data_IF_930990563730
#
_entry.id   IF_930990563730
#
_cell.length_a   1.000
_cell.length_b   1.000
_cell.length_c   1.000
_cell.angle_alpha   90.00
_cell.angle_beta   90.00
_cell.angle_gamma   90.00
#
_symmetry.space_group_name_H-M   'P 1'
#
loop_
_entity.id
_entity.type
_entity.pdbx_description
1 polymer ?
#
# COMPACT_ATOMS: atom_id res chain seq x y z
N UNK A 1 -20.87 -8.83 22.05
CA UNK A 1 -20.10 -9.84 22.19
C UNK A 1 -20.37 -11.14 20.69
N UNK A 2 -21.92 -10.60 19.66
CA UNK A 2 -21.93 -11.48 18.78
C UNK A 2 -21.34 -10.80 17.65
N UNK A 3 -21.16 -9.25 17.44
CA UNK A 3 -20.61 -8.75 16.60
C UNK A 3 -18.98 -9.22 16.54
N UNK A 4 -18.31 -9.00 17.55
CA UNK A 4 -16.91 -8.86 17.85
C UNK A 4 -16.36 -10.67 17.59
N UNK A 5 -17.72 -11.33 17.26
CA UNK A 5 -17.02 -13.10 16.86
C UNK A 5 -17.88 -12.94 15.76
N UNK A 6 -18.49 -12.51 14.78
CA UNK A 6 -18.80 -12.21 13.63
C UNK A 6 -17.29 -11.80 12.98
N UNK A 7 -17.17 -10.24 13.36
CA UNK A 7 -16.03 -9.93 12.88
C UNK A 7 -14.54 -10.50 12.94
N UNK A 8 -14.50 -11.14 13.97
CA UNK A 8 -13.73 -12.43 13.93
C UNK A 8 -13.10 -13.65 13.30
N UNK A 9 -14.55 -13.97 12.78
CA UNK A 9 -14.89 -15.33 11.70
C UNK A 9 -14.95 -15.04 10.58
N UNK A 10 -15.12 -13.46 10.23
CA UNK A 10 -15.21 -13.18 9.04
C UNK A 10 -13.65 -12.50 8.62
N UNK A 11 -12.85 -12.05 9.31
CA UNK A 11 -11.31 -11.91 8.98
C UNK A 11 -10.73 -12.74 8.90
N UNK A 12 -10.76 -14.16 9.38
CA UNK A 12 -10.16 -15.45 9.81
C UNK A 12 -10.56 -15.73 8.39
N UNK A 13 -12.02 -16.17 7.85
CA UNK A 13 -12.51 -16.88 6.62
C UNK A 13 -11.64 -15.61 5.15
N UNK A 14 -11.62 -14.38 5.66
CA UNK A 14 -10.79 -13.62 4.47
C UNK A 14 -9.60 -13.67 3.95
N UNK A 15 -8.47 -14.03 5.56
CA UNK A 15 -7.31 -14.35 5.15
C UNK A 15 -7.08 -15.47 4.42
N UNK A 16 -7.78 -16.46 4.64
CA UNK A 16 -7.93 -17.86 4.38
C UNK A 16 -8.48 -18.08 1.96
N UNK A 17 -9.26 -16.71 1.97
CA UNK A 17 -9.32 -16.62 0.87
C UNK A 17 -8.27 -15.69 0.12
N UNK A 18 -7.87 -14.42 0.69
CA UNK A 18 -7.08 -14.15 0.25
C UNK A 18 -5.61 -14.76 0.16
N UNK A 19 -4.98 -15.90 0.96
CA UNK A 19 -4.14 -16.72 0.86
C UNK A 19 -4.13 -17.83 -0.16
N UNK A 20 -5.43 -17.88 -0.31
CA UNK A 20 -6.24 -19.32 -1.81
C UNK A 20 -5.94 -19.01 -2.63
N UNK A 21 -6.35 -17.19 -3.03
CA UNK A 21 -6.62 -16.68 -4.36
C UNK A 21 -5.03 -16.24 -4.77
N UNK A 22 -4.05 -16.05 -4.14
CA UNK A 22 -2.92 -16.14 -4.25
C UNK A 22 -1.91 -16.90 -4.86
N UNK A 23 -2.02 -18.03 -3.90
CA UNK A 23 -1.65 -19.49 -3.78
C UNK A 23 -2.07 -20.02 -5.63
N UNK A 24 -3.34 -19.98 -5.46
CA UNK A 24 -4.27 -20.59 -7.07
C UNK A 24 -3.29 -19.76 -8.29
N UNK A 25 -2.65 -18.60 -7.86
CA UNK A 25 -2.03 -17.64 -9.11
C UNK A 25 -0.84 -17.78 -9.85
N UNK A 26 -0.07 -18.03 -10.30
CA UNK A 26 1.34 -17.42 -10.88
C UNK A 26 1.60 -16.27 -10.75
N UNK A 27 2.37 -16.14 -9.30
CA UNK A 27 2.95 -14.85 -9.34
C UNK A 27 4.33 -14.63 -9.45
N UNK A 28 4.53 -13.61 -9.71
CA UNK A 28 6.15 -13.23 -10.54
C UNK A 28 6.13 -11.55 -9.93
N UNK A 29 7.40 -11.50 -9.41
CA UNK A 29 7.29 -9.80 -9.13
C UNK A 29 8.84 -9.05 -9.97
N UNK A 30 9.06 -7.89 -9.94
CA UNK A 30 10.22 -7.18 -10.81
C UNK A 30 10.15 -6.41 -9.64
N UNK A 31 11.53 -5.77 -9.97
CA UNK A 31 12.49 -5.01 -9.00
C UNK A 31 12.47 -4.93 -7.73
N UNK A 32 12.61 -6.83 -7.11
CA UNK A 32 12.45 -6.82 -5.85
C UNK A 32 13.49 -6.42 -5.01
N UNK A 33 15.06 -6.69 -6.13
CA UNK A 33 16.31 -6.06 -5.46
C UNK A 33 16.51 -4.95 -4.94
N UNK A 34 15.15 -3.61 -5.12
CA UNK A 34 14.67 -2.87 -4.91
C UNK A 34 14.55 -2.45 -2.98
N UNK A 35 13.55 -3.48 -3.22
CA UNK A 35 13.08 -3.28 -1.55
C UNK A 35 14.25 -3.77 -0.90
N UNK A 36 15.01 -5.03 -1.47
CA UNK A 36 15.83 -6.09 -0.51
C UNK A 36 17.10 -4.95 -0.03
N UNK A 37 17.82 -4.13 -1.16
CA UNK A 37 18.80 -3.04 -0.96
C UNK A 37 18.15 -1.70 0.24
N UNK A 38 16.59 -1.30 0.07
CA UNK A 38 16.70 -0.56 0.70
C UNK A 38 16.35 -1.02 2.30
N UNK A 39 15.97 -2.28 2.77
CA UNK A 39 15.59 -3.19 3.61
C UNK A 39 16.95 -3.30 4.73
N UNK A 40 18.10 -3.70 3.55
CA UNK A 40 19.26 -4.05 3.94
C UNK A 40 20.08 -2.48 4.43
N UNK A 41 19.64 -1.26 4.15
CA UNK A 41 20.33 0.18 4.40
C UNK A 41 19.95 0.39 5.64
N UNK A 42 19.14 -0.09 6.19
CA UNK A 42 18.53 0.26 7.61
C UNK A 42 17.36 2.04 7.67
N UNK A 43 17.15 2.28 6.36
CA UNK A 43 16.55 3.58 6.31
C UNK A 43 15.16 3.48 6.29
N UNK A 44 14.70 4.28 6.72
CA UNK A 44 12.80 4.24 6.73
C UNK A 44 12.60 4.48 5.26
N UNK A 45 11.54 3.63 5.14
CA UNK A 45 10.71 3.27 4.26
C UNK A 45 9.20 3.85 4.31
N UNK A 46 9.04 4.79 3.21
CA UNK A 46 7.55 4.94 2.75
C UNK A 46 6.88 4.08 1.67
N UNK A 47 6.03 3.19 1.99
CA UNK A 47 5.29 2.30 0.64
C UNK A 47 4.15 3.74 0.00
N UNK A 48 4.19 3.65 -1.26
CA UNK A 48 2.99 4.72 -1.60
C UNK A 48 2.43 3.39 -2.52
N UNK A 49 1.29 3.53 -2.38
CA UNK A 49 0.11 2.53 -3.21
C UNK A 49 -1.27 3.41 -3.80
N UNK A 50 -2.02 2.89 -4.08
CA UNK A 50 -3.23 3.03 -4.60
C UNK A 50 -4.41 2.22 -3.96
N UNK A 51 -5.55 2.78 -3.51
CA UNK A 51 -6.18 2.07 -2.92
C UNK A 51 -6.92 0.82 -3.21
N UNK A 52 -7.26 0.86 -4.81
CA UNK A 52 -7.52 -0.18 -5.56
C UNK A 52 -6.62 -1.47 -5.78
N UNK A 53 -5.61 -0.72 -5.84
CA UNK A 53 -3.96 -1.70 -5.39
C UNK A 53 -3.63 -2.57 -4.49
N UNK A 54 -4.20 -2.22 -3.30
CA UNK A 54 -3.42 -2.36 -1.77
C UNK A 54 -3.10 -3.49 -1.58
N UNK A 55 -4.36 -4.61 -1.85
CA UNK A 55 -4.02 -5.90 -1.73
C UNK A 55 -3.01 -6.75 -2.09
N UNK A 56 -2.46 -6.19 -3.29
CA UNK A 56 -0.94 -7.10 -3.69
C UNK A 56 0.20 -6.88 -2.57
N UNK A 57 0.41 -5.40 -2.82
CA UNK A 57 1.89 -5.01 -1.53
C UNK A 57 1.56 -5.73 -0.12
N UNK A 58 0.49 -5.84 0.31
CA UNK A 58 -0.34 -6.62 1.54
C UNK A 58 0.05 -7.83 1.88
N UNK A 59 0.30 -8.17 0.69
CA UNK A 59 0.02 -9.54 0.19
C UNK A 59 1.47 -10.05 -0.01
N UNK A 60 2.44 -9.72 -0.16
CA UNK A 60 3.68 -9.77 -0.73
C UNK A 60 4.79 -9.44 0.55
N UNK A 61 4.57 -8.06 1.00
CA UNK A 61 6.22 -7.74 2.27
C UNK A 61 5.86 -8.14 3.80
N UNK A 62 4.49 -8.80 3.60
CA UNK A 62 4.45 -9.75 4.79
C UNK A 62 5.59 -10.66 5.21
N UNK A 63 6.23 -11.12 4.60
CA UNK A 63 7.81 -11.87 4.58
C UNK A 63 8.50 -11.21 4.36
N UNK A 64 8.66 -9.89 4.43
CA UNK A 64 10.08 -9.15 4.06
C UNK A 64 10.73 -8.41 5.22
N UNK A 65 9.19 -7.89 5.99
CA UNK A 65 9.74 -6.58 7.24
C UNK A 65 8.37 -6.48 7.93
N UNK A 66 8.78 -5.61 9.41
CA UNK A 66 7.29 -5.37 9.90
C UNK A 66 7.23 -4.23 8.86
N UNK A 67 6.15 -4.37 8.75
CA UNK A 67 5.38 -2.97 8.22
C UNK A 67 3.98 -2.50 8.98
N UNK A 68 4.23 -1.45 8.85
CA UNK A 68 2.89 -0.46 9.14
C UNK A 68 1.90 0.04 8.46
N UNK A 69 0.79 0.26 8.62
CA UNK A 69 -0.18 0.70 7.99
C UNK A 69 -1.36 1.67 8.28
N UNK A 70 -1.60 2.32 7.85
CA UNK A 70 -2.55 3.40 8.21
C UNK A 70 -4.17 3.00 8.25
N UNK A 71 -4.71 3.05 9.30
CA UNK A 71 -6.16 2.52 9.05
C UNK A 71 -7.58 3.14 10.10
N UNK A 72 -8.66 3.58 9.38
CA UNK A 72 -9.27 4.16 9.95
C UNK A 72 -9.73 3.45 11.21
N UNK A 73 -10.73 4.06 11.89
CA UNK A 73 -11.26 3.91 13.26
C UNK A 73 -13.18 3.51 12.78
N UNK A 74 -13.30 3.69 11.32
CA UNK A 74 -14.26 2.87 11.18
C UNK A 74 -14.69 1.35 11.21
N UNK A 75 -15.66 0.73 11.08
CA UNK A 75 -16.23 -0.68 11.47
C UNK A 75 -16.18 -1.21 10.13
N UNK A 76 -16.00 -1.01 9.15
CA UNK A 76 -15.68 -1.97 8.11
C UNK A 76 -14.09 -1.91 7.81
N UNK A 77 -13.16 -0.99 8.48
CA UNK A 77 -11.81 -1.14 7.73
C UNK A 77 -11.34 -2.23 9.19
N UNK A 78 -12.11 -2.28 10.28
CA UNK A 78 -12.28 -3.07 11.44
C UNK A 78 -11.41 -4.62 11.25
N UNK A 79 -12.43 -5.63 10.09
CA UNK A 79 -12.22 -6.80 9.66
C UNK A 79 -10.82 -6.56 8.69
N UNK A 80 -10.73 -5.72 7.68
CA UNK A 80 -9.16 -5.55 7.00
C UNK A 80 -7.88 -5.39 7.97
N UNK A 81 -8.42 -4.50 8.77
CA UNK A 81 -7.30 -4.52 10.20
C UNK A 81 -6.92 -5.51 10.90
N UNK A 82 -8.10 -6.37 10.77
CA UNK A 82 -7.84 -7.63 11.49
C UNK A 82 -6.72 -8.39 10.86
N UNK A 83 -7.25 -9.27 9.59
CA UNK A 83 -6.45 -9.20 8.26
C UNK A 83 -4.83 -8.91 8.71
N UNK A 84 -4.48 -7.65 8.64
CA UNK A 84 -3.46 -7.29 8.57
C UNK A 84 -2.67 -7.39 9.62
N UNK A 85 -3.50 -7.31 10.85
CA UNK A 85 -2.31 -8.19 12.12
C UNK A 85 -1.85 -9.07 12.16
N UNK A 86 -3.13 -10.37 11.93
CA UNK A 86 -2.89 -11.45 11.49
C UNK A 86 -1.53 -11.80 10.54
N UNK A 87 -1.09 -10.80 9.75
CA UNK A 87 -0.40 -11.09 8.92
C UNK A 87 1.03 -10.51 9.38
N UNK A 88 1.34 -10.08 11.05
CA UNK A 88 2.18 -9.26 11.19
C UNK A 88 2.41 -7.54 11.36
N UNK A 89 1.38 -7.03 10.83
CA UNK A 89 1.42 -5.66 10.40
C UNK A 89 1.21 -4.67 11.91
N UNK A 90 1.91 -3.51 11.97
CA UNK A 90 1.72 -2.96 12.44
C UNK A 90 0.17 -1.86 12.12
N UNK A 91 -0.21 -1.23 13.18
CA UNK A 91 -1.54 -0.66 12.75
C UNK A 91 -1.28 0.96 13.58
N UNK A 92 -0.92 2.01 12.50
CA UNK A 92 -1.68 3.37 12.88
C UNK A 92 -2.96 3.64 13.25
N UNK A 93 -3.56 3.94 13.59
CA UNK A 93 -4.85 4.05 13.74
C UNK A 93 -5.18 5.39 14.06
N UNK A 94 -6.00 6.04 13.21
CA UNK A 94 -6.30 7.37 12.38
C UNK A 94 -6.49 7.20 10.88
N UNK A 95 -7.11 8.79 10.99
CA UNK A 95 -6.82 9.39 9.71
C UNK A 95 -6.58 10.99 9.74
N UNK A 96 -6.39 11.26 8.24
CA UNK A 96 -5.82 12.46 8.19
C UNK A 96 -6.94 13.74 8.44
N UNK A 97 -8.16 13.53 8.72
CA UNK A 97 -8.81 14.45 8.60
C UNK A 97 -9.76 14.68 10.17
N UNK A 98 -9.31 13.70 10.92
CA UNK A 98 -9.92 13.41 12.43
C UNK A 98 -8.51 12.66 13.27
N UNK A 99 -7.53 13.37 14.14
CA UNK A 99 -6.38 12.88 14.43
C UNK A 99 -5.22 13.36 13.56
N UNK A 100 -4.88 13.32 12.65
CA UNK A 100 -4.05 13.47 11.52
C UNK A 100 -2.47 14.06 12.22
N UNK A 101 -2.96 15.01 12.99
CA UNK A 101 -0.89 15.34 13.58
C UNK A 101 -0.88 14.02 14.84
N UNK A 102 -1.74 13.08 15.43
CA UNK A 102 -0.99 12.21 16.29
C UNK A 102 -0.78 11.33 15.12
N UNK A 103 -1.42 11.30 13.56
CA UNK A 103 -0.68 9.95 12.70
C UNK A 103 0.64 10.38 12.63
N UNK A 104 0.44 11.37 11.90
CA UNK A 104 2.17 12.42 11.51
C UNK A 104 3.05 11.87 12.75
N UNK A 105 2.87 12.22 13.95
CA UNK A 105 3.38 11.77 15.27
C UNK A 105 4.13 10.46 15.20
N UNK A 106 3.08 9.78 15.08
CA UNK A 106 3.04 7.91 15.04
C UNK A 106 4.01 7.65 13.75
N UNK A 107 3.72 8.28 12.78
CA UNK A 107 4.61 7.94 11.52
C UNK A 107 6.21 8.62 11.82
N UNK A 108 6.30 9.69 12.67
CA UNK A 108 7.29 10.08 12.51
C UNK A 108 8.50 9.44 13.37
N UNK A 109 7.56 9.00 14.78
CA UNK A 109 8.55 7.25 15.54
C UNK A 109 8.66 6.81 15.11
N UNK A 110 8.11 5.89 13.83
CA UNK A 110 8.24 4.66 13.45
C UNK A 110 9.58 5.04 12.60
N UNK A 111 9.39 6.31 11.64
CA UNK A 111 10.46 6.48 10.68
C UNK A 111 11.71 6.63 11.51
N UNK A 112 12.02 6.95 12.32
CA UNK A 112 12.77 7.70 13.43
C UNK A 112 14.09 6.27 13.64
N UNK A 113 13.13 5.18 13.67
CA UNK A 113 14.04 3.81 14.09
C UNK A 113 13.89 3.00 13.18
N UNK A 114 13.76 3.54 11.70
CA UNK A 114 14.03 2.99 10.57
C UNK A 114 13.00 1.72 9.87
N UNK A 115 11.80 2.37 10.13
CA UNK A 115 10.73 1.43 10.26
C UNK A 115 10.19 1.76 8.62
N UNK A 116 9.16 1.19 8.41
CA UNK A 116 8.86 0.73 6.92
C UNK A 116 6.61 1.53 7.15
N UNK A 117 6.52 1.56 6.66
CA UNK A 117 4.95 2.41 6.69
C UNK A 117 4.30 2.39 4.89
N UNK A 118 3.46 1.46 5.14
CA UNK A 118 2.37 1.78 3.80
C UNK A 118 1.47 2.74 3.81
N UNK A 119 0.84 3.73 2.76
CA UNK A 119 0.54 4.94 2.66
C UNK A 119 -0.80 4.60 1.53
N UNK A 120 -1.89 4.64 1.22
CA UNK A 120 -2.95 4.91 0.34
C UNK A 120 -2.91 6.14 0.11
N UNK A 121 -1.99 6.52 -1.16
CA UNK A 121 -2.04 8.50 -1.24
C UNK A 121 -3.08 8.99 -1.99
N UNK A 122 -3.86 8.06 -2.79
CA UNK A 122 -5.51 8.70 -3.14
C UNK A 122 -6.24 8.94 -1.83
N UNK A 123 -6.28 8.38 -0.51
CA UNK A 123 -6.98 8.92 0.51
C UNK A 123 -8.09 8.10 0.93
N UNK A 124 -8.79 7.93 1.33
CA UNK A 124 -9.93 7.04 1.74
C UNK A 124 -10.97 7.69 0.71
N UNK A 125 -11.18 8.76 0.14
CA UNK A 125 -12.51 9.45 -0.25
C UNK A 125 -11.98 9.60 -1.85
N UNK A 126 -11.03 8.95 -2.58
CA UNK A 126 -10.19 9.65 -3.86
C UNK A 126 -9.97 10.95 -4.11
N UNK A 127 -10.32 11.63 -5.55
CA UNK A 127 -10.37 10.91 -6.44
C UNK A 127 -9.22 9.43 -6.52
N UNK A 128 -9.77 8.57 -7.50
CA UNK A 128 -8.66 7.20 -7.73
C UNK A 128 -7.31 7.57 -8.37
N UNK A 129 -5.99 7.23 -7.72
CA UNK A 129 -4.87 7.47 -9.58
C UNK A 129 -4.53 9.34 -8.48
N UNK A 130 -4.97 9.66 -7.59
CA UNK A 130 -4.74 11.09 -7.87
C UNK A 130 -3.98 11.60 -6.42
N UNK A 131 -2.58 11.63 -5.90
CA UNK A 131 -2.24 11.52 -5.06
C UNK A 131 -2.83 12.79 -3.79
N UNK A 132 -2.50 12.73 -2.33
CA UNK A 132 -2.71 14.13 -1.23
C UNK A 132 -1.34 14.59 -1.23
N UNK A 133 -1.40 15.30 -1.05
CA UNK A 133 0.09 16.32 -0.55
C UNK A 133 0.05 16.44 0.52
N UNK A 134 1.33 16.29 1.57
CA UNK A 134 2.19 15.88 2.57
C UNK A 134 2.90 14.88 2.32
N UNK A 135 2.98 13.80 1.31
CA UNK A 135 3.52 12.91 1.58
C UNK A 135 5.09 12.68 1.60
N UNK A 136 5.42 13.80 0.71
CA UNK A 136 7.24 14.44 0.14
C UNK A 136 7.12 14.77 1.22
N UNK A 137 6.69 16.22 1.64
CA UNK A 137 7.07 16.92 2.65
C UNK A 137 7.62 15.83 3.88
N UNK A 138 6.25 14.89 4.45
CA UNK A 138 6.87 14.15 5.38
C UNK A 138 8.11 13.26 5.01
N UNK A 139 8.31 13.18 4.07
CA UNK A 139 9.17 12.18 3.76
C UNK A 139 11.03 12.64 3.79
N UNK A 140 10.51 13.69 2.93
CA UNK A 140 12.04 14.93 3.27
C UNK A 140 12.23 15.22 4.59
N UNK A 141 11.65 15.93 5.66
CA UNK A 141 11.48 16.07 6.72
C UNK A 141 12.13 14.65 7.35
N UNK A 142 11.75 13.63 7.29
CA UNK A 142 12.15 12.22 8.20
C UNK A 142 13.21 11.33 7.59
N UNK A 143 14.16 12.13 6.23
CA UNK A 143 14.71 11.47 5.85
C UNK A 143 14.75 9.88 5.05
N UNK A 144 12.97 9.85 4.61
CA UNK A 144 12.49 8.88 4.19
C UNK A 144 12.24 8.39 2.51
N UNK A 145 13.07 7.04 2.53
CA UNK A 145 12.73 6.64 0.96
C UNK A 145 11.68 6.05 0.37
N UNK A 146 11.00 7.08 0.05
CA UNK A 146 9.87 6.84 -1.22
C UNK A 146 9.72 5.58 -2.39
N UNK A 147 9.08 4.57 -1.91
CA UNK A 147 8.70 3.26 -3.33
C UNK A 147 7.48 3.23 -3.79
N UNK A 148 7.40 2.28 -4.53
CA UNK A 148 6.17 2.07 -4.75
C UNK A 148 5.90 0.61 -5.00
N UNK A 149 5.21 -0.16 -4.07
CA UNK A 149 4.89 -1.85 -4.20
C UNK A 149 3.23 -1.43 -4.84
N UNK A 150 3.12 -2.16 -6.03
CA UNK A 150 1.90 -2.25 -7.16
C UNK A 150 1.61 -3.49 -7.71
N UNK A 151 0.40 -3.85 -7.86
CA UNK A 151 0.26 -5.15 -8.32
C UNK A 151 -0.91 -5.20 -9.76
N UNK A 152 -0.67 -5.90 -10.35
CA UNK A 152 -1.91 -6.10 -11.56
C UNK A 152 -2.14 -7.90 -11.72
N UNK A 153 -3.34 -8.32 -12.01
CA UNK A 153 -3.93 -9.94 -12.14
C UNK A 153 -4.35 -9.81 -13.91
N UNK A 154 -3.97 -11.26 -14.63
CA UNK A 154 -4.60 -11.54 -15.66
C UNK A 154 -6.13 -11.42 -15.56
N UNK A 155 -6.47 -12.39 -14.67
CA UNK A 155 -7.30 -12.14 -14.15
C UNK A 155 -7.99 -11.88 -12.88
N UNK A 156 -9.00 -11.05 -12.98
CA UNK A 156 -9.83 -10.69 -11.81
C UNK A 156 -11.13 -10.09 -11.56
N UNK A 157 -11.42 -10.30 -10.22
CA UNK A 157 -12.74 -9.02 -10.03
C UNK A 157 -12.55 -7.77 -9.63
N UNK A 158 -13.08 -6.75 -10.71
CA UNK A 158 -12.91 -5.14 -10.53
C UNK A 158 -14.69 -4.72 -9.42
N UNK A 159 -14.05 -4.16 -8.09
CA UNK A 159 -14.95 -3.75 -7.40
C UNK A 159 -16.02 -2.50 -7.45
N UNK A 160 -17.10 -2.41 -7.54
CA UNK A 160 -17.68 -1.06 -8.53
C UNK A 160 -18.08 0.07 -6.79
N UNK A 161 -16.51 0.10 -6.49
CA UNK A 161 -16.41 1.29 -5.78
C UNK A 161 -15.52 2.39 -6.51
N UNK A 162 -15.27 3.48 -6.16
CA UNK A 162 -14.51 4.86 -5.81
C UNK A 162 -12.63 4.41 -7.00
N UNK A 163 -12.41 3.65 -5.92
CA UNK A 163 -10.76 3.20 -6.32
C UNK A 163 -10.97 2.15 -7.06
N UNK A 164 -11.95 1.24 -7.06
CA UNK A 164 -11.83 0.73 -8.92
C UNK A 164 -11.01 -1.04 -8.00
N UNK A 165 -11.34 -1.29 -6.86
CA UNK A 165 -10.68 -2.20 -5.85
C UNK A 165 -10.35 -3.58 -6.67
N UNK A 166 -9.30 -4.24 -7.00
CA UNK A 166 -8.86 -5.32 -7.53
C UNK A 166 -8.60 -6.99 -6.36
N UNK A 167 -9.47 -7.32 -7.00
CA UNK A 167 -9.43 -8.71 -6.71
C UNK A 167 -8.88 -10.16 -7.69
N UNK A 168 -8.14 -10.61 -7.11
CA UNK A 168 -7.12 -11.57 -8.32
C UNK A 168 -8.16 -12.61 -8.37
N UNK A 169 -8.32 -13.55 -9.63
CA UNK A 169 -9.35 -14.51 -9.69
C UNK A 169 -8.26 -15.90 -9.76
N UNK A 170 -8.51 -16.88 -9.64
CA UNK A 170 -7.51 -18.21 -9.76
C UNK A 170 -7.74 -18.54 -10.89
N UNK A 171 -6.33 -18.92 -10.98
CA UNK A 171 -5.75 -19.44 -12.25
C UNK A 171 -5.52 -18.86 -13.30
N UNK A 172 -5.05 -17.41 -12.61
CA UNK A 172 -4.31 -16.12 -13.58
C UNK A 172 -2.86 -16.49 -13.40
N UNK A 173 -2.59 -14.79 -13.68
CA UNK A 173 -0.57 -14.34 -13.56
C UNK A 173 -1.16 -13.34 -12.71
N UNK A 174 -0.09 -13.36 -12.00
CA UNK A 174 -0.35 -12.05 -10.55
C UNK A 174 0.99 -11.22 -10.93
N UNK A 175 1.46 -9.92 -11.50
CA UNK A 175 2.77 -9.82 -11.52
C UNK A 175 2.63 -8.43 -10.45
N UNK A 176 3.40 -8.47 -9.53
CA UNK A 176 4.16 -7.18 -8.64
C UNK A 176 5.01 -6.73 -8.87
N UNK A 177 5.06 -5.45 -8.97
CA UNK A 177 6.22 -4.47 -9.07
C UNK A 177 6.28 -3.83 -8.33
N UNK A 178 7.81 -4.10 -7.88
CA UNK A 178 8.60 -2.91 -7.07
C UNK A 178 9.11 -1.59 -7.53
N UNK A 179 9.24 -0.76 -7.27
CA UNK A 179 9.96 0.68 -8.08
C UNK A 179 11.24 0.53 -6.94
N UNK A 180 11.97 1.53 -8.03
CA UNK A 180 13.17 1.82 -7.49
C UNK A 180 12.75 3.15 -7.07
N UNK A 181 13.72 3.45 -5.75
CA UNK A 181 13.43 4.57 -4.78
C UNK A 181 13.20 5.58 -5.80
N UNK A 182 12.29 6.31 -5.19
CA UNK A 182 11.88 7.86 -5.78
C UNK A 182 12.97 8.91 -5.65
N UNK A 183 13.65 9.43 -6.33
CA UNK A 183 14.40 10.66 -6.17
C UNK A 183 13.88 11.87 -6.32
N UNK A 184 14.14 12.22 -5.10
CA UNK A 184 13.18 13.77 -4.50
C UNK A 184 14.12 14.57 -4.79
N UNK A 185 13.61 15.51 -6.06
CA UNK A 185 14.22 16.87 -6.25
C UNK A 185 14.00 17.72 -5.33
N UNK A 186 14.78 18.38 -4.96
CA UNK A 186 14.86 18.97 -3.82
C UNK A 186 13.67 20.20 -4.16
N UNK A 187 13.69 20.49 -5.55
CA UNK A 187 13.32 21.85 -5.60
C UNK A 187 11.42 21.67 -6.18
N UNK A 188 10.96 20.62 -5.42
CA UNK A 188 9.03 20.71 -5.33
C UNK A 188 8.71 21.78 -4.50
N UNK A 189 8.41 22.80 -4.74
CA UNK A 189 8.00 23.77 -4.17
C UNK A 189 6.92 24.03 -3.42
N UNK A 190 5.85 23.45 -4.19
CA UNK A 190 3.92 23.55 -4.13
C UNK A 190 3.33 22.31 -3.76
N UNK A 191 2.00 22.11 -3.47
CA UNK A 191 1.65 21.09 -3.05
C UNK A 191 1.17 20.48 -4.30
N UNK A 192 0.95 21.48 -5.04
CA UNK A 192 0.54 20.51 -6.43
C UNK A 192 1.25 20.02 -7.03
N UNK A 193 2.70 20.72 -7.29
CA UNK A 193 4.07 19.63 -7.88
C UNK A 193 4.47 18.71 -7.23
N UNK A 194 4.39 18.58 -5.48
CA UNK A 194 3.78 17.20 -5.31
C UNK A 194 3.11 16.03 -5.31
N UNK A 195 1.80 16.58 -5.37
CA UNK A 195 0.92 16.01 -6.06
C UNK A 195 0.68 15.22 -7.31
N UNK A 196 1.47 16.12 -8.20
CA UNK A 196 1.70 15.85 -9.37
C UNK A 196 2.59 14.63 -9.91
N UNK A 197 3.63 14.66 -9.08
CA UNK A 197 4.75 13.94 -9.10
C UNK A 197 4.99 12.78 -8.76
N UNK A 198 3.96 12.49 -7.22
CA UNK A 198 3.68 11.23 -6.66
C UNK A 198 2.90 10.47 -7.29
N UNK A 199 1.99 11.18 -7.79
CA UNK A 199 1.29 10.83 -8.90
C UNK A 199 1.53 9.98 -10.00
N UNK A 200 2.52 10.63 -10.89
CA UNK A 200 2.64 10.24 -11.93
C UNK A 200 3.57 8.90 -12.07
N UNK A 201 4.53 9.21 -10.84
CA UNK A 201 5.28 8.06 -9.87
C UNK A 201 4.41 6.67 -9.40
N UNK A 202 3.86 7.08 -8.99
CA UNK A 202 2.60 5.48 -8.81
C UNK A 202 2.84 5.12 -9.80
N UNK A 203 1.79 6.07 -10.88
CA UNK A 203 1.16 5.62 -11.53
C UNK A 203 1.84 4.99 -13.12
N UNK A 204 3.29 5.73 -13.20
CA UNK A 204 4.45 4.47 -14.21
C UNK A 204 4.42 3.02 -13.65
N UNK A 205 4.16 3.16 -12.32
CA UNK A 205 4.75 1.74 -11.88
C UNK A 205 3.29 0.72 -11.77
N UNK A 206 2.47 1.46 -11.77
CA UNK A 206 0.58 1.07 -11.72
C UNK A 206 0.81 0.51 -13.19
N UNK A 207 1.16 1.11 -14.38
CA UNK A 207 0.44 1.01 -15.62
C UNK A 207 1.35 -0.17 -16.11
N UNK A 208 3.03 -0.18 -15.56
CA UNK A 208 4.02 -0.93 -15.82
C UNK A 208 3.26 -2.72 -15.58
N UNK A 209 2.54 -2.63 -14.41
CA UNK A 209 2.15 -4.10 -13.82
C UNK A 209 0.99 -4.25 -14.42
N UNK A 210 -0.03 -3.38 -14.97
CA UNK A 210 -0.76 -3.53 -15.96
C UNK A 210 -0.40 -3.99 -17.28
N UNK A 211 0.40 -3.46 -17.86
CA UNK A 211 0.75 -4.29 -19.49
C UNK A 211 1.81 -4.99 -19.21
N UNK A 212 2.10 -5.40 -18.10
CA UNK A 212 3.26 -7.05 -17.57
C UNK A 212 1.66 -7.48 -17.84
N UNK A 213 0.65 -7.84 -17.90
CA UNK A 213 -0.87 -8.56 -17.64
C UNK A 213 -1.90 -8.24 -18.23
N UNK A 214 -1.06 -7.59 -19.49
CA UNK A 214 -1.58 -7.27 -21.22
C UNK A 214 -2.95 -6.55 -20.64
N UNK A 215 -3.49 -5.73 -19.58
CA UNK A 215 -4.13 -4.89 -19.44
C UNK A 215 -4.52 -3.76 -20.29
N UNK A 216 -3.10 -3.07 -20.68
CA UNK A 216 -3.19 -2.09 -21.70
C UNK A 216 -1.67 -1.90 -22.34
N UNK A 217 -1.54 -1.29 -23.70
CA UNK A 217 -0.57 -1.78 -24.32
C UNK A 217 0.86 -1.54 -24.12
#
# INVERSE_FOLDING_TARGET
MKTKLKEFLLSLLGRWIFQLLFFLNKVSVTGEENLLKLIKSGKPIMLCVWHGRLLFPSWYIRYHTPLHIISSRHEDSEILAHILRKWGYGLIRGSTNKGGMNVIKEMTKIFSKGGMIAVTNDGPKGPARIAKSGSIGLAIKNNVKIITITGSATKYWQVKSWDRFMLPRPFGKIQIVVSAPMDIAEQLSTSEEEVRFLSEFINYYQDKADRLTGKIP
#
